data_IF_801130713477
#
_entry.id   IF_801130713477
#
_cell.length_a   1.000
_cell.length_b   1.000
_cell.length_c   1.000
_cell.angle_alpha   90.00
_cell.angle_beta   90.00
_cell.angle_gamma   90.00
#
_symmetry.space_group_name_H-M   'P 1'
#
loop_
_entity.id
_entity.type
_entity.pdbx_description
1 polymer ?
#
# COMPACT_ATOMS: atom_id res chain seq x y z
N UNK A 1 -14.04 44.07 -79.36
CA UNK A 1 -13.83 43.72 -77.90
C UNK A 1 -14.72 42.28 -77.66
N UNK A 2 -13.62 41.69 -76.84
CA UNK A 2 -14.12 40.45 -76.03
C UNK A 2 -13.36 40.15 -74.99
N UNK A 3 -14.27 40.28 -73.56
CA UNK A 3 -13.05 40.30 -72.39
C UNK A 3 -12.70 38.69 -72.61
N UNK A 4 -11.50 38.38 -71.76
CA UNK A 4 -11.10 37.22 -71.19
C UNK A 4 -11.52 36.86 -69.99
N UNK A 5 -12.07 35.54 -69.67
CA UNK A 5 -12.35 35.42 -68.04
C UNK A 5 -11.24 34.35 -67.46
N UNK A 6 -10.73 35.02 -66.84
CA UNK A 6 -9.39 34.08 -65.93
C UNK A 6 -10.42 33.58 -64.91
N UNK A 7 -10.29 31.51 -65.14
CA UNK A 7 -11.14 30.97 -64.07
C UNK A 7 -9.98 31.06 -62.88
N UNK A 8 -9.54 31.40 -62.03
CA UNK A 8 -8.99 31.20 -60.33
C UNK A 8 -9.28 30.04 -59.79
N UNK A 9 -8.57 28.22 -60.13
CA UNK A 9 -8.73 27.39 -59.39
C UNK A 9 -8.08 27.48 -57.91
N UNK A 10 -9.68 27.78 -56.97
CA UNK A 10 -8.93 27.47 -55.78
C UNK A 10 -8.64 26.09 -55.44
N UNK A 11 -7.09 25.30 -55.01
CA UNK A 11 -6.76 24.53 -54.27
C UNK A 11 -7.00 24.61 -52.98
N UNK A 12 -8.40 23.33 -52.62
CA UNK A 12 -8.35 23.32 -51.15
C UNK A 12 -7.43 22.57 -50.61
N UNK A 13 -6.30 22.96 -50.07
CA UNK A 13 -5.50 21.54 -49.52
C UNK A 13 -5.91 21.51 -47.96
N UNK A 14 -6.25 20.17 -48.10
CA UNK A 14 -6.96 19.46 -47.27
C UNK A 14 -5.73 18.79 -45.89
N UNK A 15 -5.30 20.10 -45.25
CA UNK A 15 -4.69 19.51 -43.88
C UNK A 15 -5.22 17.93 -43.28
N UNK A 16 -4.95 17.47 -43.40
CA UNK A 16 -5.01 15.75 -42.84
C UNK A 16 -4.04 16.33 -41.13
N UNK A 17 -4.48 16.23 -40.54
CA UNK A 17 -3.95 16.54 -39.09
C UNK A 17 -3.99 14.88 -38.76
N UNK A 18 -2.97 14.50 -38.47
CA UNK A 18 -2.80 13.18 -37.84
C UNK A 18 -2.78 13.56 -36.48
N UNK A 19 -3.72 13.13 -36.09
CA UNK A 19 -3.81 13.10 -34.40
C UNK A 19 -2.60 11.77 -34.07
N UNK A 20 -1.47 12.35 -33.49
CA UNK A 20 -0.47 12.15 -32.77
C UNK A 20 -1.55 11.40 -31.82
N UNK A 21 -1.67 10.14 -31.85
CA UNK A 21 -2.20 9.32 -30.51
C UNK A 21 -1.46 9.70 -29.66
N UNK A 22 -2.44 10.10 -28.26
CA UNK A 22 -1.55 9.83 -27.28
C UNK A 22 -1.69 8.41 -26.74
N UNK A 23 -0.16 8.68 -26.74
CA UNK A 23 0.22 7.16 -25.98
C UNK A 23 -0.17 7.08 -24.74
N UNK A 24 -0.79 6.12 -24.23
CA UNK A 24 -1.69 5.60 -22.71
C UNK A 24 -0.35 5.37 -22.21
N UNK A 25 0.16 6.77 -21.19
CA UNK A 25 1.28 6.96 -19.80
C UNK A 25 0.58 7.43 -19.49
N UNK A 26 0.68 7.12 -18.00
CA UNK A 26 0.17 7.65 -16.56
C UNK A 26 -0.49 9.08 -16.77
N UNK A 27 0.27 10.05 -17.72
CA UNK A 27 0.10 11.53 -17.36
C UNK A 27 0.45 12.20 -15.79
N UNK A 28 0.84 11.83 -15.19
CA UNK A 28 1.08 12.40 -13.83
C UNK A 28 2.31 13.27 -13.96
N UNK A 29 2.32 14.27 -13.45
CA UNK A 29 3.74 14.93 -13.88
C UNK A 29 4.27 14.34 -12.47
N UNK A 30 6.14 14.36 -12.58
CA UNK A 30 7.03 14.10 -11.20
C UNK A 30 6.48 15.31 -9.89
N UNK A 31 6.15 14.27 -8.84
CA UNK A 31 6.01 15.48 -7.97
C UNK A 31 7.69 16.29 -7.79
N UNK A 32 7.33 17.37 -6.71
CA UNK A 32 8.63 17.67 -6.09
C UNK A 32 9.28 16.74 -4.97
N UNK A 33 10.61 16.88 -4.74
CA UNK A 33 11.23 16.52 -3.71
C UNK A 33 10.38 16.72 -2.38
N UNK A 34 9.57 15.78 -1.35
CA UNK A 34 9.45 15.78 -0.37
C UNK A 34 9.80 17.37 0.62
N UNK A 35 9.13 17.97 1.30
CA UNK A 35 9.89 19.53 2.23
C UNK A 35 10.14 17.65 3.44
N UNK A 36 11.04 18.00 3.65
CA UNK A 36 11.67 17.21 4.70
C UNK A 36 10.35 17.01 6.27
N UNK A 37 9.79 15.72 6.54
CA UNK A 37 9.19 15.48 7.46
C UNK A 37 9.59 15.35 8.66
N UNK A 38 8.83 15.31 9.61
CA UNK A 38 9.29 14.65 10.88
C UNK A 38 9.82 12.76 10.23
N UNK A 39 10.91 12.79 10.73
CA UNK A 39 11.25 11.34 11.27
C UNK A 39 10.66 10.95 12.69
N UNK A 40 9.19 10.37 12.42
CA UNK A 40 8.67 9.40 13.90
C UNK A 40 9.45 8.78 14.51
N UNK A 41 10.90 8.67 14.62
CA UNK A 41 11.40 7.92 15.36
C UNK A 41 11.50 8.09 16.91
N UNK A 42 11.52 6.98 17.78
CA UNK A 42 11.58 6.92 19.08
C UNK A 42 12.84 6.73 19.03
N UNK A 43 13.73 7.57 18.52
CA UNK A 43 15.76 7.36 19.01
C UNK A 43 15.35 8.16 20.47
N UNK A 44 14.37 7.90 20.96
CA UNK A 44 14.19 7.73 22.59
C UNK A 44 13.88 6.40 22.94
N UNK A 45 14.23 5.49 22.50
CA UNK A 45 13.82 4.06 23.19
C UNK A 45 14.66 2.58 22.60
N UNK A 46 15.40 2.85 22.08
CA UNK A 46 16.89 2.18 21.91
C UNK A 46 16.24 1.28 20.93
N UNK A 47 15.68 1.91 19.86
CA UNK A 47 15.75 1.15 18.35
C UNK A 47 16.53 1.84 17.64
N UNK A 48 16.79 0.78 16.56
CA UNK A 48 18.55 1.23 15.74
C UNK A 48 17.81 0.73 14.22
N UNK A 49 18.49 1.53 13.30
CA UNK A 49 17.88 1.31 11.84
C UNK A 49 18.76 -0.10 11.66
N UNK A 50 18.05 -0.91 10.90
CA UNK A 50 18.28 -1.95 10.10
C UNK A 50 18.55 -2.37 9.21
N UNK A 51 17.62 -1.44 8.16
CA UNK A 51 17.01 -2.02 6.85
C UNK A 51 16.45 -0.58 6.35
N UNK A 52 16.81 0.64 5.34
CA UNK A 52 16.04 1.48 4.91
C UNK A 52 16.05 1.52 3.44
N UNK A 53 15.02 2.60 3.14
CA UNK A 53 15.18 3.45 1.28
C UNK A 53 14.59 3.84 1.25
N UNK A 54 15.42 5.47 1.09
CA UNK A 54 15.28 6.58 0.79
C UNK A 54 14.73 6.93 -0.96
N UNK A 55 14.74 6.17 -1.31
CA UNK A 55 14.68 6.09 -2.64
C UNK A 55 15.10 7.17 -3.20
N UNK A 56 16.35 7.16 -2.96
CA UNK A 56 17.54 7.78 -3.85
C UNK A 56 17.89 7.63 -5.09
N UNK A 57 18.15 8.17 -6.13
CA UNK A 57 18.46 7.91 -7.52
C UNK A 57 17.35 7.94 -8.53
N UNK A 58 17.04 7.44 -9.74
CA UNK A 58 16.32 7.04 -10.75
C UNK A 58 15.57 6.27 -11.04
N UNK A 59 15.95 5.05 -10.59
CA UNK A 59 15.00 3.51 -10.36
C UNK A 59 15.18 2.66 -9.22
N UNK A 60 14.05 2.14 -9.34
CA UNK A 60 13.97 1.24 -8.06
C UNK A 60 15.38 -0.06 -7.63
N UNK A 61 15.84 0.21 -6.31
CA UNK A 61 16.66 -0.47 -5.95
C UNK A 61 16.53 -2.39 -6.15
N UNK A 62 16.47 -3.25 -7.11
CA UNK A 62 16.29 -4.35 -6.77
C UNK A 62 17.14 -5.06 -6.10
N UNK A 63 18.39 -4.39 -5.29
CA UNK A 63 18.84 -5.81 -4.12
C UNK A 63 18.28 -5.50 -2.30
N UNK A 64 16.86 -4.41 -2.86
CA UNK A 64 15.69 -4.14 -1.77
C UNK A 64 14.82 -4.44 -2.12
N UNK A 65 13.91 -4.83 -3.60
CA UNK A 65 12.79 -4.83 -3.63
C UNK A 65 12.58 -5.51 -5.11
N UNK A 66 12.08 -6.33 -5.00
CA UNK A 66 11.29 -7.23 -6.36
C UNK A 66 9.94 -6.21 -6.68
N UNK A 67 9.82 -6.47 -8.33
CA UNK A 67 8.57 -6.13 -8.41
C UNK A 67 7.28 -7.68 -8.84
N UNK A 68 6.24 -7.38 -8.09
CA UNK A 68 4.99 -8.40 -8.19
C UNK A 68 4.78 -7.74 -9.92
N UNK A 69 4.42 -9.55 -10.61
CA UNK A 69 4.14 -9.00 -11.88
C UNK A 69 2.77 -10.43 -12.02
N UNK A 70 1.16 -9.57 -11.87
CA UNK A 70 0.42 -10.67 -11.47
C UNK A 70 -0.79 -9.88 -12.05
N UNK A 71 -2.06 -10.49 -12.73
CA UNK A 71 -3.10 -9.63 -12.89
C UNK A 71 -4.63 -10.82 -12.21
N UNK A 72 -4.33 -11.40 -10.91
CA UNK A 72 -4.69 -12.24 -9.62
C UNK A 72 -5.94 -11.37 -9.49
N UNK A 73 -5.89 -10.15 -9.00
CA UNK A 73 -6.33 -9.35 -8.05
C UNK A 73 -6.74 -9.60 -6.47
N UNK A 74 -5.67 -10.71 -6.34
CA UNK A 74 -5.49 -10.43 -4.76
C UNK A 74 -6.68 -11.27 -4.03
N UNK A 75 -7.35 -11.85 -4.48
CA UNK A 75 -8.78 -12.86 -3.94
C UNK A 75 -9.56 -11.69 -3.97
N UNK A 76 -9.21 -10.22 -3.74
CA UNK A 76 -10.50 -9.43 -3.57
C UNK A 76 -11.09 -8.63 -4.73
N UNK A 77 -10.74 -9.44 -6.12
CA UNK A 77 -11.72 -9.15 -7.40
C UNK A 77 -11.28 -7.87 -7.93
N UNK A 78 -9.96 -7.30 -7.18
CA UNK A 78 -8.83 -5.97 -7.97
C UNK A 78 -8.99 -6.08 -9.59
N UNK A 79 -8.95 -4.75 -10.13
CA UNK A 79 -9.17 -4.54 -11.10
C UNK A 79 -7.49 -4.34 -12.36
N UNK A 80 -6.52 -4.31 -11.83
CA UNK A 80 -5.44 -4.36 -12.07
C UNK A 80 -4.36 -5.41 -12.41
N UNK A 81 -3.68 -5.20 -13.73
CA UNK A 81 -2.63 -6.13 -13.79
C UNK A 81 -1.13 -5.48 -12.28
N UNK A 82 -0.70 -6.25 -11.67
CA UNK A 82 0.54 -5.31 -11.24
C UNK A 82 1.75 -6.00 -12.72
N UNK A 83 2.33 -4.56 -13.18
CA UNK A 83 3.72 -4.88 -13.97
C UNK A 83 4.90 -4.00 -13.33
N UNK A 84 5.95 -4.56 -14.33
CA UNK A 84 7.74 -3.91 -14.16
C UNK A 84 7.58 -3.19 -15.26
N UNK A 85 6.32 -1.90 -15.39
CA UNK A 85 6.87 -1.19 -16.04
C UNK A 85 7.62 0.46 -15.44
N UNK A 86 8.40 1.28 -15.87
CA UNK A 86 8.92 2.35 -15.85
C UNK A 86 7.75 3.46 -15.59
N UNK A 87 6.47 2.94 -16.19
CA UNK A 87 5.74 3.85 -15.96
C UNK A 87 4.80 3.41 -15.08
N UNK A 88 4.86 2.51 -14.29
CA UNK A 88 3.86 2.12 -13.12
C UNK A 88 4.54 2.10 -11.80
N UNK A 89 5.94 1.74 -11.99
CA UNK A 89 6.84 1.99 -10.93
C UNK A 89 8.17 2.83 -10.60
N UNK A 90 8.10 3.83 -10.38
CA UNK A 90 8.99 5.06 -10.90
C UNK A 90 9.77 5.47 -9.13
N UNK A 91 11.25 5.96 -9.61
CA UNK A 91 11.53 6.70 -8.63
C UNK A 91 12.09 7.72 -9.30
N UNK A 92 11.85 9.10 -8.69
CA UNK A 92 12.25 10.17 -8.58
C UNK A 92 11.97 11.56 -7.68
N UNK A 93 13.22 12.35 -7.43
CA UNK A 93 12.95 13.13 -6.30
C UNK A 93 12.84 12.57 -5.12
N UNK A 94 13.67 11.68 -4.61
CA UNK A 94 13.72 11.36 -3.08
C UNK A 94 12.44 10.03 -3.06
N UNK A 95 11.59 10.00 -4.33
CA UNK A 95 10.87 8.93 -4.11
C UNK A 95 10.09 7.83 -4.41
N UNK A 96 9.48 6.94 -4.19
CA UNK A 96 8.96 5.88 -5.01
C UNK A 96 7.25 6.22 -5.19
N UNK A 97 7.30 5.90 -6.37
CA UNK A 97 5.97 5.81 -7.33
C UNK A 97 5.41 4.96 -7.55
N UNK A 98 4.26 4.35 -7.28
CA UNK A 98 3.13 3.17 -7.40
C UNK A 98 2.26 3.98 -8.30
N UNK A 99 1.66 3.77 -9.58
CA UNK A 99 0.79 4.69 -10.41
C UNK A 99 0.21 3.58 -10.97
N UNK A 100 -1.16 3.85 -11.07
CA UNK A 100 -1.86 2.99 -11.34
C UNK A 100 -3.35 4.03 -12.43
N UNK A 101 -3.01 3.42 -13.75
CA UNK A 101 -3.89 3.56 -14.83
C UNK A 101 -4.20 3.13 -15.65
N UNK A 102 -5.37 3.68 -16.12
CA UNK A 102 -6.06 2.33 -17.38
C UNK A 102 -5.29 2.22 -18.75
N UNK A 103 -5.05 1.04 -18.73
CA UNK A 103 -4.03 0.11 -19.63
C UNK A 103 -4.42 -1.03 -19.81
N UNK A 104 -5.20 -1.82 -21.02
CA UNK A 104 -5.55 -3.29 -21.06
C UNK A 104 -4.04 -4.12 -21.67
N UNK A 105 -3.83 -5.16 -20.18
CA UNK A 105 -2.50 -5.66 -20.22
C UNK A 105 -3.76 -7.12 -20.20
N UNK A 106 -2.69 -8.37 -20.99
CA UNK A 106 -2.98 -9.93 -20.37
C UNK A 106 -1.74 -9.88 -19.62
N UNK A 107 -1.54 -10.53 -18.56
CA UNK A 107 -0.89 -11.23 -17.79
C UNK A 107 -1.14 -12.47 -17.13
N UNK A 108 -0.05 -12.64 -16.35
CA UNK A 108 -0.19 -14.14 -15.50
C UNK A 108 -1.06 -13.32 -15.00
N UNK A 109 -1.94 -14.37 -14.51
CA UNK A 109 -3.13 -14.83 -13.11
C UNK A 109 -2.44 -14.80 -11.70
N UNK A 110 -1.48 -15.75 -11.50
CA UNK A 110 -1.03 -15.19 -10.27
C UNK A 110 0.40 -14.86 -10.50
N UNK A 111 1.37 -14.40 -9.16
CA UNK A 111 2.92 -14.22 -9.34
C UNK A 111 3.23 -15.32 -8.90
N UNK A 112 5.03 -14.98 -9.78
CA UNK A 112 5.90 -15.91 -9.57
C UNK A 112 6.07 -16.47 -8.02
N UNK A 113 6.16 -17.47 -8.47
CA UNK A 113 6.32 -18.55 -7.04
C UNK A 113 5.23 -18.72 -6.25
N UNK A 114 4.17 -18.46 -6.64
CA UNK A 114 2.44 -18.76 -5.84
C UNK A 114 2.58 -19.90 -6.41
N UNK A 115 1.91 -21.25 -5.18
CA UNK A 115 1.73 -23.00 -5.10
C UNK A 115 1.05 -23.26 -6.26
N UNK A 116 -0.06 -22.67 -6.61
CA UNK A 116 -0.71 -23.24 -8.27
C UNK A 116 0.02 -22.48 -9.54
N UNK A 117 1.36 -22.10 -9.24
CA UNK A 117 1.89 -21.51 -10.43
C UNK A 117 1.88 -20.55 -11.26
N UNK A 118 2.70 -20.64 -12.26
CA UNK A 118 2.21 -19.30 -12.69
C UNK A 118 0.68 -19.64 -13.87
N UNK A 119 -0.39 -19.22 -13.39
CA UNK A 119 -1.75 -19.40 -13.85
C UNK A 119 -2.15 -18.81 -14.90
N UNK A 120 -3.47 -19.36 -15.68
CA UNK A 120 -3.59 -18.59 -17.10
C UNK A 120 -3.68 -17.65 -16.89
N UNK A 121 -3.20 -16.73 -18.29
CA UNK A 121 -2.97 -15.31 -18.45
C UNK A 121 -4.87 -14.63 -18.43
N UNK A 122 -4.51 -13.94 -17.72
CA UNK A 122 -6.07 -13.16 -17.55
C UNK A 122 -5.35 -11.47 -17.85
N UNK A 123 -6.77 -10.88 -18.30
CA UNK A 123 -6.51 -8.91 -19.14
C UNK A 123 -7.76 -8.78 -18.47
N UNK A 124 -6.76 -7.75 -17.56
CA UNK A 124 -7.46 -6.45 -17.23
C UNK A 124 -7.43 -5.19 -17.51
N UNK A 125 -8.17 -4.04 -16.71
CA UNK A 125 -7.98 -2.77 -17.79
C UNK A 125 -7.48 -1.95 -16.92
N UNK A 126 -7.10 -2.24 -16.00
CA UNK A 126 -5.95 -1.01 -15.32
C UNK A 126 -4.35 -1.60 -15.42
N UNK A 127 -3.35 -0.74 -14.94
CA UNK A 127 -2.21 -1.27 -15.09
C UNK A 127 -1.77 -0.72 -13.26
N UNK A 128 -1.23 -0.97 -12.39
CA UNK A 128 -0.43 -0.74 -11.12
C UNK A 128 1.11 -1.55 -10.98
N UNK A 129 1.33 -0.73 -9.99
CA UNK A 129 2.68 -1.07 -9.33
C UNK A 129 2.80 -1.78 -8.09
N UNK A 130 3.61 -3.10 -7.18
CA UNK A 130 3.63 -3.36 -6.37
C UNK A 130 4.63 -3.85 -6.22
N UNK A 131 5.71 -3.60 -5.02
CA UNK A 131 6.92 -3.94 -4.52
C UNK A 131 6.62 -4.55 -3.60
N UNK A 132 7.88 -5.80 -3.39
CA UNK A 132 7.73 -6.83 -1.96
C UNK A 132 9.31 -7.12 -1.37
N UNK A 133 10.02 -6.91 -0.51
CA UNK A 133 11.16 -7.85 0.29
C UNK A 133 11.10 -9.00 0.10
N UNK A 134 10.64 -9.57 -0.73
CA UNK A 134 10.43 -11.45 -0.19
C UNK A 134 11.39 -11.61 -0.80
N UNK A 135 11.88 -12.96 -0.53
CA UNK A 135 13.14 -13.36 -1.05
C UNK A 135 14.52 -12.25 -0.55
N UNK A 136 14.59 -11.00 -0.50
CA UNK A 136 15.77 -10.33 -0.52
C UNK A 136 16.13 -9.70 1.18
N UNK A 137 14.92 -9.47 2.02
CA UNK A 137 14.90 -8.83 3.41
C UNK A 137 13.59 -9.48 4.01
N UNK A 138 13.97 -10.02 5.30
CA UNK A 138 12.08 -10.12 6.09
C UNK A 138 12.80 -9.88 7.43
N UNK A 139 12.32 -9.65 8.43
CA UNK A 139 12.41 -9.85 10.02
C UNK A 139 11.43 -10.14 10.54
N UNK A 140 11.61 -10.65 12.43
CA UNK A 140 10.87 -10.75 13.21
C UNK A 140 10.98 -10.08 14.03
N UNK A 141 9.61 -9.42 14.77
CA UNK A 141 9.69 -8.25 15.52
C UNK A 141 10.54 -6.83 15.13
N UNK A 142 10.21 -5.58 15.15
CA UNK A 142 10.65 -4.41 14.96
C UNK A 142 10.18 -3.39 15.05
N UNK A 143 10.18 -2.28 14.63
CA UNK A 143 9.48 -0.79 14.22
C UNK A 143 9.55 -0.88 12.65
N UNK A 144 8.47 -1.45 12.06
CA UNK A 144 8.42 -1.26 10.60
C UNK A 144 7.63 0.18 10.08
N UNK A 145 7.81 0.94 9.51
CA UNK A 145 7.76 2.75 9.00
C UNK A 145 8.17 2.71 7.36
N UNK A 146 6.68 4.11 7.29
CA UNK A 146 6.90 4.10 6.12
C UNK A 146 6.18 5.68 6.02
N UNK A 147 6.85 6.74 5.19
CA UNK A 147 6.11 7.86 5.07
C UNK A 147 5.48 8.22 3.39
N UNK A 148 4.35 8.15 3.85
CA UNK A 148 3.52 7.94 2.53
C UNK A 148 2.64 9.20 2.11
N UNK A 149 2.63 9.36 1.12
CA UNK A 149 0.82 10.26 0.68
C UNK A 149 0.11 9.25 0.04
N UNK A 150 -0.94 9.20 0.47
CA UNK A 150 -2.06 8.39 -0.33
C UNK A 150 -3.08 8.68 -1.42
N UNK A 151 -3.37 8.17 -2.93
CA UNK A 151 -3.75 8.51 -3.80
C UNK A 151 -5.48 8.93 -3.25
N UNK A 152 -6.30 9.71 -4.01
CA UNK A 152 -7.58 10.20 -3.83
C UNK A 152 -8.73 9.55 -4.68
N UNK A 153 -9.76 9.43 -4.17
CA UNK A 153 -10.96 9.11 -5.73
C UNK A 153 -11.31 7.55 -5.04
N UNK A 154 -12.35 7.30 -5.68
CA UNK A 154 -13.25 5.78 -5.57
C UNK A 154 -12.35 5.01 -6.56
N UNK A 155 -12.38 3.92 -5.65
CA UNK A 155 -11.80 2.90 -6.58
C UNK A 155 -10.41 2.61 -6.23
N UNK A 156 -9.72 3.82 -5.18
CA UNK A 156 -8.23 3.74 -5.12
C UNK A 156 -8.29 2.88 -3.64
N UNK A 157 -6.73 1.91 -3.95
CA UNK A 157 -6.71 0.91 -2.47
C UNK A 157 -4.98 1.35 -2.36
N UNK A 158 -4.57 2.15 -1.76
CA UNK A 158 -3.21 2.15 -1.09
C UNK A 158 -2.76 0.76 -0.33
N UNK A 159 -1.88 -0.01 0.16
CA UNK A 159 -1.61 -0.70 1.11
C UNK A 159 0.02 -0.12 1.12
N UNK A 160 0.61 -0.45 2.47
CA UNK A 160 1.65 -0.77 3.47
C UNK A 160 1.46 -2.20 4.13
N UNK A 161 1.99 -3.56 4.36
CA UNK A 161 1.61 -4.31 4.25
C UNK A 161 3.03 -5.63 4.53
N UNK A 162 2.28 -6.26 5.79
CA UNK A 162 3.76 -8.12 5.42
C UNK A 162 2.62 -8.73 5.58
N UNK A 163 3.56 -9.93 4.99
CA UNK A 163 2.95 -11.19 4.19
C UNK A 163 4.41 -12.07 5.46
N UNK A 164 4.03 -13.46 5.84
CA UNK A 164 4.90 -14.38 6.22
C UNK A 164 6.07 -15.12 5.24
N UNK A 165 6.88 -15.32 5.50
CA UNK A 165 8.33 -15.64 4.49
C UNK A 165 7.88 -17.10 4.40
N UNK A 166 7.51 -17.76 5.77
CA UNK A 166 7.28 -19.74 5.21
C UNK A 166 5.83 -19.40 5.84
N UNK A 167 4.88 -20.93 5.33
CA UNK A 167 3.74 -21.13 5.64
C UNK A 167 3.78 -21.56 7.00
N UNK A 168 4.91 -21.57 7.66
CA UNK A 168 4.88 -22.64 8.94
C UNK A 168 3.64 -22.95 9.74
N UNK A 169 2.52 -22.17 10.00
CA UNK A 169 1.46 -22.35 10.74
C UNK A 169 0.26 -23.03 9.32
N UNK A 170 0.78 -23.10 8.21
CA UNK A 170 -0.27 -23.45 6.77
C UNK A 170 -0.64 -21.90 6.11
N UNK A 171 -1.12 -22.40 4.98
CA UNK A 171 -1.51 -21.58 3.80
C UNK A 171 -1.58 -19.86 4.73
N UNK A 172 -2.28 -19.26 4.01
CA UNK A 172 -3.11 -17.78 3.98
C UNK A 172 -4.61 -18.08 4.83
N UNK A 173 -5.48 -17.67 6.02
CA UNK A 173 -4.52 -16.97 6.60
C UNK A 173 -3.44 -16.78 8.06
N UNK A 174 -3.64 -18.50 8.04
CA UNK A 174 -3.27 -19.02 9.18
C UNK A 174 -1.81 -19.21 9.63
N UNK A 175 -1.01 -18.43 8.76
CA UNK A 175 0.69 -18.25 8.89
C UNK A 175 0.20 -16.92 8.77
N UNK A 176 -0.39 -15.73 9.11
CA UNK A 176 -0.64 -14.12 9.20
C UNK A 176 -0.49 -13.43 8.09
N UNK A 177 -0.97 -12.12 8.20
CA UNK A 177 -1.03 -10.78 7.43
C UNK A 177 -1.09 -9.90 8.22
N UNK A 178 0.18 -8.73 8.49
CA UNK A 178 -0.08 -7.66 9.03
C UNK A 178 -0.39 -5.90 8.40
N UNK A 179 -1.48 -5.82 8.18
CA UNK A 179 -1.46 -4.79 7.36
C UNK A 179 -1.08 -3.16 8.33
N UNK A 180 -0.23 -2.89 7.97
CA UNK A 180 0.33 -1.67 8.05
C UNK A 180 -0.66 -0.39 8.03
N UNK A 181 -0.63 -0.53 7.15
CA UNK A 181 -1.89 0.88 6.50
C UNK A 181 -2.54 0.01 5.03
N UNK A 182 -4.02 0.18 5.42
CA UNK A 182 -4.79 0.30 4.23
C UNK A 182 -5.85 1.49 4.12
N UNK A 183 -6.04 2.56 3.05
CA UNK A 183 -6.78 2.87 2.97
C UNK A 183 -7.78 2.87 1.54
N UNK A 184 -8.94 3.68 1.37
CA UNK A 184 -9.89 2.84 0.19
C UNK A 184 -10.23 4.71 -0.04
N UNK A 185 -11.07 4.99 -1.12
CA UNK A 185 -11.85 5.80 -1.55
C UNK A 185 -11.49 7.34 -1.06
N UNK A 186 -9.81 7.42 -0.42
CA UNK A 186 -9.92 8.72 0.15
C UNK A 186 -10.39 10.16 -0.77
N UNK A 187 -11.07 11.31 0.06
CA UNK A 187 -11.82 12.03 -0.62
C UNK A 187 -13.39 11.93 -0.93
N UNK A 188 -13.51 11.13 -1.35
CA UNK A 188 -14.83 10.81 -1.60
C UNK A 188 -15.61 11.31 -0.59
N UNK A 189 -17.36 11.12 -0.89
CA UNK A 189 -18.25 11.46 0.13
C UNK A 189 -18.60 10.56 1.39
N UNK A 190 -18.42 10.59 2.73
CA UNK A 190 -17.99 10.11 3.62
C UNK A 190 -19.14 10.53 4.67
N UNK A 191 -20.25 10.06 4.79
CA UNK A 191 -21.12 10.84 6.23
C UNK A 191 -21.04 10.68 7.09
N UNK A 192 -20.00 9.83 7.76
CA UNK A 192 -19.42 9.20 9.07
C UNK A 192 -18.48 9.60 9.10
N UNK A 193 -17.44 10.44 8.61
CA UNK A 193 -16.32 10.36 8.61
C UNK A 193 -16.40 12.43 9.37
N UNK A 194 -15.45 12.31 10.18
CA UNK A 194 -14.63 13.80 10.26
C UNK A 194 -14.78 14.74 9.63
N UNK A 195 -14.76 16.03 10.01
CA UNK A 195 -14.43 17.25 9.35
C UNK A 195 -15.54 17.57 8.09
N UNK A 196 -15.93 16.71 7.72
CA UNK A 196 -17.01 17.19 6.39
C UNK A 196 -15.69 17.71 4.84
N UNK A 197 -14.72 16.41 4.98
CA UNK A 197 -14.24 16.31 4.02
C UNK A 197 -13.85 15.46 3.22
N UNK A 198 -14.56 14.49 2.94
CA UNK A 198 -14.77 13.27 2.93
C UNK A 198 -14.28 11.97 3.51
N UNK A 199 -14.46 10.91 2.89
CA UNK A 199 -13.09 9.67 3.40
C UNK A 199 -11.86 10.40 3.76
N UNK A 200 -11.51 9.77 5.28
CA UNK A 200 -10.11 10.59 5.84
C UNK A 200 -9.58 9.31 6.55
N UNK A 201 -10.27 8.24 6.12
CA UNK A 201 -9.67 6.99 7.49
C UNK A 201 -8.83 6.40 6.52
N UNK A 202 -7.73 5.60 7.27
CA UNK A 202 -7.05 4.94 7.43
C UNK A 202 -7.03 3.61 7.89
N UNK A 203 -6.35 2.52 7.78
CA UNK A 203 -6.97 1.19 8.99
C UNK A 203 -5.96 0.69 8.76
N UNK A 204 -6.08 -0.19 9.78
CA UNK A 204 -4.60 -0.99 10.32
C UNK A 204 -5.02 -2.59 10.46
N UNK A 205 -4.57 -3.31 10.31
CA UNK A 205 -5.59 -5.17 10.48
C UNK A 205 -4.58 -6.02 10.72
N UNK A 206 -5.12 -7.07 11.22
CA UNK A 206 -4.33 -8.68 11.63
C UNK A 206 -5.41 -9.33 10.69
N UNK A 207 -4.85 -10.23 9.76
CA UNK A 207 -5.52 -11.44 9.19
C UNK A 207 -4.87 -12.89 9.74
N UNK A 208 -5.78 -13.47 10.79
CA UNK A 208 -4.83 -14.61 11.38
C UNK A 208 -6.22 -15.70 11.48
N UNK A 209 -6.02 -16.52 12.25
CA UNK A 209 -6.66 -17.95 12.44
C UNK A 209 -7.03 -19.03 11.65
N UNK A 210 -7.72 -19.52 11.37
CA UNK A 210 -7.83 -20.72 9.51
C UNK A 210 -6.67 -20.15 8.03
N UNK A 211 -7.39 -21.21 7.56
CA UNK A 211 -7.05 -21.09 6.32
C UNK A 211 -8.77 -20.58 5.63
N UNK A 212 -8.18 -20.07 4.38
CA UNK A 212 -9.30 -19.17 3.34
C UNK A 212 -10.40 -20.55 3.32
N UNK A 213 -11.80 -20.55 3.89
CA UNK A 213 -12.36 -19.00 4.02
C UNK A 213 -12.30 -19.17 4.93
N UNK A 214 -11.79 -19.66 6.15
CA UNK A 214 -12.50 -20.29 7.42
C UNK A 214 -11.17 -19.03 8.59
N UNK A 215 -11.16 -18.14 8.18
CA UNK A 215 -9.84 -16.96 8.47
C UNK A 215 -10.49 -15.97 9.23
N UNK A 216 -10.02 -15.30 10.11
CA UNK A 216 -10.43 -14.25 10.83
C UNK A 216 -9.25 -13.20 10.79
N UNK A 217 -10.07 -12.10 11.05
CA UNK A 217 -9.77 -10.85 11.01
C UNK A 217 -10.02 -10.18 11.83
N UNK A 218 -9.03 -8.68 12.76
CA UNK A 218 -9.35 -7.64 13.46
C UNK A 218 -8.59 -6.21 12.68
N UNK A 219 -9.84 -5.56 12.53
CA UNK A 219 -9.08 -4.14 11.61
C UNK A 219 -9.92 -2.62 12.59
N UNK A 220 -9.00 -1.55 12.56
CA UNK A 220 -9.05 -0.65 13.41
C UNK A 220 -9.19 0.64 12.41
N UNK A 221 -10.43 1.26 12.19
CA UNK A 221 -10.56 2.46 11.36
C UNK A 221 -10.18 3.97 11.92
N UNK A 222 -9.11 4.68 11.67
CA UNK A 222 -8.84 6.10 12.33
C UNK A 222 -8.97 7.19 11.81
N UNK A 223 -9.44 8.38 11.47
CA UNK A 223 -8.83 9.21 10.66
C UNK A 223 -7.53 9.88 10.58
N UNK A 224 -7.04 10.40 9.31
CA UNK A 224 -5.75 10.76 9.03
C UNK A 224 -5.65 11.89 10.01
N UNK A 225 -4.39 11.89 10.84
CA UNK A 225 -4.28 13.52 11.90
C UNK A 225 -3.84 14.40 10.96
N UNK A 226 -4.76 15.42 11.90
CA UNK A 226 -4.23 17.02 11.42
C UNK A 226 -5.05 17.74 10.55
N UNK A 227 -6.35 16.87 10.98
CA UNK A 227 -7.91 17.57 10.53
C UNK A 227 -8.04 18.00 8.89
N UNK A 228 -8.58 19.63 8.54
CA UNK A 228 -8.78 19.67 7.48
C UNK A 228 -7.49 20.02 6.70
N UNK A 229 -7.42 18.66 5.32
CA UNK A 229 -6.34 18.52 4.13
C UNK A 229 -5.59 17.47 4.87
N UNK A 230 -5.84 16.73 5.36
CA UNK A 230 -4.82 15.18 5.90
C UNK A 230 -4.79 14.66 4.69
N UNK A 231 -5.61 14.49 4.16
CA UNK A 231 -5.60 13.25 2.93
C UNK A 231 -4.17 14.11 1.32
N UNK A 232 -4.38 15.39 1.54
CA UNK A 232 -3.25 15.80 0.43
C UNK A 232 -1.42 15.88 0.75
N UNK A 233 -1.73 15.18 2.52
CA UNK A 233 -0.42 15.29 2.90
C UNK A 233 0.63 14.22 3.12
N UNK A 234 1.77 13.97 3.38
CA UNK A 234 2.60 13.10 3.40
C UNK A 234 2.21 12.72 5.42
N UNK A 235 2.03 11.24 5.33
CA UNK A 235 1.70 10.97 7.03
C UNK A 235 2.93 9.42 7.02
N UNK A 236 3.22 9.44 8.28
CA UNK A 236 3.90 8.27 8.81
C UNK A 236 3.11 6.82 8.98
N UNK A 237 2.94 5.94 8.56
CA UNK A 237 2.35 4.42 8.83
C UNK A 237 3.94 4.11 9.90
N UNK A 238 3.57 3.14 10.96
CA UNK A 238 3.97 2.51 11.35
C UNK A 238 3.33 1.48 12.38
N UNK A 239 3.65 0.07 12.35
CA UNK A 239 4.12 -0.45 13.71
C UNK A 239 5.20 -0.82 14.42
N UNK A 240 4.43 -1.11 15.39
CA UNK A 240 5.87 -1.63 16.26
C UNK A 240 5.72 -3.07 16.78
N UNK A 241 5.98 -4.28 16.60
CA UNK A 241 5.48 -5.78 16.37
C UNK A 241 6.73 -6.25 17.36
N UNK A 242 6.59 -7.04 18.62
CA UNK A 242 6.81 -7.27 19.46
C UNK A 242 6.15 -8.47 19.72
N UNK A 243 6.78 -10.01 20.42
CA UNK A 243 6.30 -10.83 21.04
C UNK A 243 5.09 -10.55 21.65
N UNK A 244 3.71 -11.29 21.12
CA UNK A 244 2.76 -11.10 21.50
C UNK A 244 2.06 -10.02 21.87
N UNK A 245 2.84 -8.82 20.86
CA UNK A 245 1.77 -7.21 20.83
C UNK A 245 2.58 -6.58 19.57
N UNK A 246 1.02 -6.10 18.92
CA UNK A 246 1.54 -5.48 17.49
C UNK A 246 1.13 -3.83 18.32
N UNK A 247 1.60 -2.98 18.01
CA UNK A 247 1.13 -1.63 17.96
C UNK A 247 1.13 -0.74 16.57
N UNK A 248 -0.12 0.06 16.20
CA UNK A 248 -0.17 0.31 15.02
C UNK A 248 0.24 2.20 15.27
N UNK A 249 0.23 3.17 14.61
CA UNK A 249 0.94 4.19 14.41
C UNK A 249 0.34 5.21 13.37
N UNK A 250 -0.14 6.36 13.45
CA UNK A 250 -0.01 7.30 12.14
C UNK A 250 0.66 8.64 12.45
N UNK A 251 1.64 9.05 12.07
CA UNK A 251 1.85 10.15 12.73
C UNK A 251 2.52 9.73 13.95
N UNK A 252 3.20 9.16 14.80
CA UNK A 252 3.35 8.95 16.14
C UNK A 252 2.46 8.46 17.33
N UNK A 253 0.86 8.55 17.05
CA UNK A 253 -0.64 8.65 17.48
C UNK A 253 -0.59 7.15 17.08
N UNK A 254 -0.47 6.12 18.69
CA UNK A 254 -0.93 4.83 18.49
C UNK A 254 -2.52 5.08 18.21
N UNK A 255 -3.09 4.31 17.32
CA UNK A 255 -4.17 4.16 16.71
C UNK A 255 -5.03 2.66 17.04
N UNK A 256 -4.03 1.73 16.59
CA UNK A 256 -4.59 0.24 16.98
C UNK A 256 -3.73 -0.79 17.95
N UNK A 257 -3.96 -1.34 18.89
CA UNK A 257 -3.06 -1.98 19.59
C UNK A 257 -3.81 -3.99 19.74
N UNK A 258 -3.09 -4.86 19.48
CA UNK A 258 -3.63 -6.33 19.77
C UNK A 258 -2.16 -6.89 20.06
N UNK A 259 -2.87 -8.17 21.20
CA UNK A 259 -1.98 -8.73 21.99
C UNK A 259 -2.29 -10.24 21.45
N UNK A 260 -1.05 -11.08 22.31
CA UNK A 260 -1.23 -12.54 22.22
C UNK A 260 -2.71 -13.70 22.02
N UNK A 261 -3.44 -12.44 23.14
CA UNK A 261 -4.75 -12.77 23.90
C UNK A 261 -5.55 -12.55 22.58
N UNK A 262 -5.57 -11.84 21.48
CA UNK A 262 -6.49 -11.51 20.47
C UNK A 262 -6.64 -12.02 19.02
N UNK A 263 -5.35 -13.07 19.33
CA UNK A 263 -5.05 -14.14 17.73
C UNK A 263 -4.49 -15.19 18.04
N UNK A 264 -5.12 -16.07 17.08
CA UNK A 264 -4.31 -17.56 17.03
C UNK A 264 -4.23 -18.22 15.88
N UNK A 265 -3.46 -19.18 15.99
CA UNK A 265 -3.43 -19.72 14.29
C UNK A 265 -4.30 -21.27 14.28
N UNK A 266 -5.39 -21.39 13.25
CA UNK A 266 -6.23 -22.51 13.33
C UNK A 266 -5.71 -24.12 13.29
N UNK A 267 -4.25 -24.14 13.01
CA UNK A 267 -3.94 -25.23 12.74
C UNK A 267 -2.78 -25.92 13.75
N UNK A 268 -2.95 -24.92 14.75
CA UNK A 268 -1.93 -25.58 16.06
C UNK A 268 -2.86 -25.38 17.01
N UNK A 269 -2.18 -25.81 18.46
CA UNK A 269 -2.55 -25.62 19.35
C UNK A 269 -2.47 -24.17 19.90
N UNK A 270 -3.38 -23.28 20.46
CA UNK A 270 -3.20 -22.23 20.72
C UNK A 270 -2.38 -21.90 22.50
N UNK A 271 -2.62 -23.06 23.40
CA UNK A 271 -1.68 -23.45 24.12
C UNK A 271 -0.42 -23.29 24.13
N UNK A 272 0.25 -24.26 23.68
CA UNK A 272 1.39 -24.56 23.38
C UNK A 272 2.07 -23.68 22.09
N UNK A 273 1.48 -22.72 21.36
CA UNK A 273 1.95 -21.57 20.76
C UNK A 273 0.93 -20.40 20.40
N UNK A 274 1.53 -19.69 21.82
CA UNK A 274 0.26 -18.45 22.05
C UNK A 274 0.61 -17.38 21.23
N UNK A 275 2.21 -17.21 20.74
CA UNK A 275 2.63 -15.93 19.42
C UNK A 275 1.96 -16.26 18.35
N UNK A 276 1.45 -17.31 17.63
CA UNK A 276 0.85 -17.81 16.31
C UNK A 276 0.02 -16.86 16.25
N UNK A 277 -0.04 -16.40 14.93
CA UNK A 277 0.96 -16.41 13.86
C UNK A 277 1.77 -15.39 13.72
N UNK A 278 2.04 -14.54 14.66
CA UNK A 278 3.70 -13.19 14.62
C UNK A 278 4.36 -13.35 15.17
N UNK A 279 5.14 -14.85 15.35
CA UNK A 279 6.25 -14.82 15.73
C UNK A 279 7.22 -15.23 14.38
N UNK A 280 6.66 -15.99 13.02
CA UNK A 280 7.30 -15.98 12.11
C UNK A 280 8.64 -14.46 11.31
N UNK A 281 9.16 -14.61 10.65
CA UNK A 281 10.12 -13.76 9.97
C UNK A 281 8.55 -12.93 8.65
N UNK A 282 8.43 -11.97 8.74
CA UNK A 282 8.08 -11.60 7.73
C UNK A 282 8.62 -10.76 6.32
N UNK A 283 8.12 -10.62 6.01
CA UNK A 283 8.61 -9.67 4.42
C UNK A 283 7.46 -8.12 4.09
N UNK A 284 8.00 -7.22 3.81
CA UNK A 284 7.50 -5.87 3.42
C UNK A 284 6.99 -5.87 2.26
N UNK A 285 5.48 -5.09 1.87
CA UNK A 285 5.16 -4.96 0.91
C UNK A 285 4.52 -3.31 0.48
N UNK A 286 4.41 -2.98 -0.63
CA UNK A 286 3.70 -1.48 -1.16
C UNK A 286 3.24 -2.03 -2.31
N UNK A 287 1.97 -1.53 -2.48
CA UNK A 287 0.96 -1.42 -4.06
C UNK A 287 -0.15 -0.25 -3.73
N UNK A 288 -0.55 0.11 -4.64
CA UNK A 288 -1.97 0.91 -5.32
C UNK A 288 -2.76 -0.47 -5.96
N UNK A 289 -3.87 -0.70 -5.54
CA UNK A 289 -4.41 -1.90 -6.15
C UNK A 289 -5.80 -0.63 -6.81
N UNK A 290 -6.55 -1.26 -7.49
CA UNK A 290 -7.14 -0.31 -8.53
C UNK A 290 -8.84 -1.24 -8.24
N UNK A 291 -9.70 -0.72 -7.52
CA UNK A 291 -11.26 -1.11 -7.69
C UNK A 291 -11.16 -2.66 -6.58
N UNK A 292 -11.75 -3.81 -5.99
CA UNK A 292 -11.96 -4.87 -5.63
C UNK A 292 -12.94 -4.62 -4.34
N UNK A 293 -13.19 -5.46 -3.57
CA UNK A 293 -15.04 -5.96 -2.78
C UNK A 293 -14.29 -4.49 -1.69
N UNK A 294 -13.29 -4.66 -0.94
CA UNK A 294 -13.33 -3.01 0.15
C UNK A 294 -13.83 -1.83 -0.65
N UNK A 295 -12.62 -1.26 -1.65
CA UNK A 295 -13.32 -0.23 -2.09
C UNK A 295 -14.34 0.20 -2.81
N UNK A 296 -15.15 -1.09 -3.26
CA UNK A 296 -16.38 -1.00 -4.00
C UNK A 296 -17.37 -1.12 -3.58
N UNK A 297 -17.26 -1.86 -2.25
CA UNK A 297 -18.26 -1.57 -1.22
C UNK A 297 -18.92 -0.23 0.07
N UNK A 298 -17.37 0.43 -0.54
CA UNK A 298 -17.64 1.39 0.82
C UNK A 298 -17.42 2.82 0.14
N UNK A 299 -18.21 3.77 0.51
CA UNK A 299 -18.74 5.07 0.27
C UNK A 299 -19.64 5.05 -0.51
N UNK A 300 -19.83 5.81 -1.49
CA UNK A 300 -20.70 5.93 -2.77
C UNK A 300 -20.75 4.37 -3.87
N UNK A 301 -19.92 3.64 -3.28
CA UNK A 301 -20.01 2.41 -4.10
C UNK A 301 -19.77 2.42 -5.30
N UNK A 302 -19.17 1.21 -5.92
CA UNK A 302 -19.14 0.81 -7.68
C UNK A 302 -17.25 1.25 -7.42
N UNK A 303 -17.24 1.93 -8.80
CA UNK A 303 -16.00 1.85 -9.30
C UNK A 303 -15.79 3.37 -10.01
N UNK A 304 -14.96 3.81 -9.98
CA UNK A 304 -15.09 5.17 -10.91
C UNK A 304 -13.93 5.27 -11.48
N UNK A 305 -14.14 5.37 -13.25
CA UNK A 305 -12.79 5.34 -14.06
C UNK A 305 -12.12 6.62 -14.14
N UNK A 306 -13.08 7.72 -13.41
CA UNK A 306 -12.18 9.04 -13.26
C UNK A 306 -11.38 9.51 -12.68
N UNK A 307 -11.31 8.54 -11.33
CA UNK A 307 -10.56 8.67 -10.34
C UNK A 307 -9.17 8.42 -10.40
N UNK A 308 -8.55 7.95 -12.22
CA UNK A 308 -7.39 7.29 -12.23
C UNK A 308 -6.75 8.48 -13.83
N UNK A 309 -5.78 8.74 -13.66
CA UNK A 309 -4.67 7.99 -13.04
C UNK A 309 -4.13 8.57 -11.89
N UNK A 310 -3.55 7.57 -10.89
CA UNK A 310 -3.69 8.11 -9.23
C UNK A 310 -1.78 7.20 -9.10
N UNK A 311 -1.66 7.55 -7.91
CA UNK A 311 -0.33 7.46 -7.40
C UNK A 311 -0.47 7.47 -6.21
N UNK A 312 0.20 6.39 -5.62
CA UNK A 312 0.75 6.30 -4.14
C UNK A 312 1.95 6.51 -4.32
N UNK A 313 2.65 7.86 -3.08
CA UNK A 313 3.99 8.37 -3.22
C UNK A 313 4.81 7.83 -1.95
N UNK A 314 5.67 7.29 -1.99
CA UNK A 314 6.19 6.74 -0.69
C UNK A 314 8.23 7.78 -0.33
N UNK A 315 8.11 8.22 0.37
CA UNK A 315 9.38 9.16 0.63
C UNK A 315 10.22 7.85 0.92
N UNK A 316 10.25 7.44 1.90
CA UNK A 316 11.15 6.15 2.82
C UNK A 316 10.31 5.17 3.20
N UNK A 317 10.84 3.91 3.46
CA UNK A 317 10.42 3.04 3.94
C UNK A 317 11.61 2.32 5.02
N UNK A 318 11.44 2.52 6.78
CA UNK A 318 12.42 2.19 7.11
C UNK A 318 12.06 0.89 7.84
N UNK A 319 12.61 0.06 8.74
CA UNK A 319 12.88 -1.07 9.73
C UNK A 319 13.83 -0.53 10.40
N UNK A 320 13.43 -0.82 11.99
CA UNK A 320 14.19 -0.80 12.89
C UNK A 320 14.07 -2.14 14.15
N UNK A 321 15.23 -2.42 14.64
CA UNK A 321 15.33 -3.48 16.01
C UNK A 321 15.49 -3.12 17.04
N UNK A 322 15.04 -3.58 18.04
CA UNK A 322 15.30 -3.05 19.66
C UNK A 322 16.74 -4.29 19.65
N UNK A 323 18.06 -2.83 19.87
CA UNK A 323 19.23 -3.26 19.78
C UNK A 323 19.67 -4.09 21.17
N UNK A 324 18.71 -3.72 22.22
CA UNK A 324 18.84 -4.18 23.79
C UNK A 324 18.28 -5.61 23.54
N UNK A 325 16.80 -5.57 22.84
CA UNK A 325 16.47 -7.32 23.09
C UNK A 325 15.86 -8.07 21.68
N UNK A 326 16.68 -8.23 20.78
CA UNK A 326 16.50 -8.27 19.70
C UNK A 326 15.61 -9.42 19.93
N UNK A 327 15.28 -10.53 20.94
CA UNK A 327 14.73 -11.94 20.77
C UNK A 327 13.26 -11.35 20.98
N UNK A 328 12.74 -10.71 21.61
CA UNK A 328 11.22 -10.03 21.71
C UNK A 328 10.95 -8.76 21.47
N UNK A 329 11.80 -8.19 20.51
CA UNK A 329 11.64 -6.49 20.74
C UNK A 329 10.89 -5.55 21.28
N UNK A 330 10.03 -6.09 22.77
CA UNK A 330 9.27 -5.45 23.79
C UNK A 330 9.84 -4.72 24.50
N UNK A 331 11.43 -4.41 24.93
CA UNK A 331 12.08 -3.09 25.40
C UNK A 331 12.19 -2.28 25.07
N UNK A 332 11.99 -2.14 23.39
CA UNK A 332 11.99 -0.84 23.10
C UNK A 332 10.30 -0.14 22.72
N UNK A 333 9.29 -0.88 22.82
CA UNK A 333 7.87 -0.57 22.29
C UNK A 333 7.44 0.60 23.57
N UNK A 334 6.37 0.79 22.78
CA UNK A 334 6.20 1.98 23.70
C UNK A 334 5.20 0.99 24.61
N UNK A 335 5.07 1.52 26.12
CA UNK A 335 3.97 1.04 26.53
C UNK A 335 2.67 2.03 26.37
N UNK A 336 1.44 1.85 26.31
CA UNK A 336 0.30 2.09 26.24
C UNK A 336 0.38 3.21 27.42
N UNK A 337 -0.06 4.36 26.74
CA UNK A 337 -0.08 4.99 27.99
C UNK A 337 -1.51 4.63 28.83
N UNK A 338 -1.22 4.52 30.01
CA UNK A 338 -1.97 4.11 31.29
C UNK A 338 -2.97 5.15 31.12
N UNK A 339 -4.54 4.96 30.95
CA UNK A 339 -5.50 5.88 31.75
C UNK A 339 -4.94 6.72 32.85
N UNK A 340 -4.86 7.77 32.47
CA UNK A 340 -4.52 9.26 33.75
C UNK A 340 -5.46 8.88 34.78
N UNK A 341 -4.98 8.88 35.94
CA UNK A 341 -5.72 8.53 37.36
C UNK A 341 -7.01 9.35 37.09
N UNK A 342 -7.88 9.12 36.90
CA UNK A 342 -9.22 10.27 36.95
C UNK A 342 -9.09 10.80 38.38
N UNK A 343 -8.46 12.38 38.08
CA UNK A 343 -8.52 13.12 39.41
C UNK A 343 -9.31 13.30 40.68
N UNK A 344 -9.69 12.75 41.60
CA UNK A 344 -10.45 13.62 42.56
C UNK A 344 -11.78 13.05 42.02
#
# INVERSE_FOLDING_TARGET
MRPAVSVLALILVAACQSQAGMTAGSGLPVPPEPSAGPDYLPDAMGWSLVWSDDFEGTSLDRTKWEVEESCWGGGNNERQCYVDWPETVQVANGQLRLIAYRETVSGPQYPQGYPEGRGETLTQKYVSGKVRTRELADWTYGRFAARMRLPKGQGTWPAFWMLPSGNEYGPWAASGEIDILEAVNLGEVCDDCPFDEGENRSSGALHFGGEWPDNTFDVNFEPLPGGPGAVDRFHVFAVEWGEGLINWYVDDQQIFSMSAEDWYSGNVDADAFPNAPFDQPFYLMLNLAVGGGLSEDNNRKGFDPESFPAELQVDWVRVYQCEDDLETGRACMRTPQGDSPKAG
#
